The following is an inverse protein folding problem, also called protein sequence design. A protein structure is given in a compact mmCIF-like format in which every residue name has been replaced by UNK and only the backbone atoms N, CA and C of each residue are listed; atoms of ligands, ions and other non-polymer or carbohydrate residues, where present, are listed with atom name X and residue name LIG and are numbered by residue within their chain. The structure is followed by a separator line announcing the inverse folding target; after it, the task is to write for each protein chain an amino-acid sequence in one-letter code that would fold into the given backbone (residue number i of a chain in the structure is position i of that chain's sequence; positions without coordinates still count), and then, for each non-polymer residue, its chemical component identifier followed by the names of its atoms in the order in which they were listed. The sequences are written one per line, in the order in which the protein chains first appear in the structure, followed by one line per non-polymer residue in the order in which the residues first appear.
data_IF_228486143703
#
_entry.id   IF_228486143703
#
_cell.length_a   1.000
_cell.length_b   1.000
_cell.length_c   1.000
_cell.angle_alpha   90.00
_cell.angle_beta   90.00
_cell.angle_gamma   90.00
#
_symmetry.space_group_name_H-M   'P 1'
#
loop_
_entity.id
_entity.type
_entity.pdbx_description
1 polymer ?
#
# COMPACT_ATOMS: atom_id res chain seq x y z
N UNK A 1 -2.07 16.66 34.22
CA UNK A 1 -3.11 16.43 32.71
C UNK A 1 -1.89 16.05 32.00
N UNK A 2 -1.95 14.43 31.91
CA UNK A 2 -1.35 13.66 31.23
C UNK A 2 -2.21 13.53 30.07
N UNK A 3 -2.02 13.51 28.67
CA UNK A 3 -2.27 13.71 27.29
C UNK A 3 -2.00 12.40 26.81
N UNK A 4 -2.82 11.05 27.04
CA UNK A 4 -2.72 9.84 26.41
C UNK A 4 -3.12 9.96 25.04
N UNK A 5 -2.07 10.04 24.48
CA UNK A 5 -1.75 9.92 22.97
C UNK A 5 -2.55 8.49 22.69
N UNK A 6 -3.19 8.07 21.32
CA UNK A 6 -3.88 6.60 21.39
C UNK A 6 -2.32 6.31 20.04
N UNK A 7 -2.04 4.90 20.87
CA UNK A 7 -0.55 4.33 20.22
C UNK A 7 -1.39 3.38 18.90
N UNK A 8 -0.47 4.30 18.08
CA UNK A 8 -0.46 3.24 16.43
C UNK A 8 0.28 2.54 16.28
N UNK A 9 -0.65 1.37 16.18
CA UNK A 9 -0.35 0.20 16.50
C UNK A 9 0.92 0.08 15.38
N UNK A 10 1.95 -0.73 16.24
CA UNK A 10 3.40 -0.64 15.49
C UNK A 10 2.91 -1.96 14.40
N UNK A 11 3.24 -2.19 12.97
CA UNK A 11 3.08 -3.06 11.88
C UNK A 11 4.32 -3.62 12.39
N UNK A 12 4.22 -5.16 13.06
CA UNK A 12 5.80 -5.94 12.86
C UNK A 12 5.40 -6.92 11.57
N UNK A 13 6.61 -7.12 10.68
CA UNK A 13 6.94 -7.24 9.71
C UNK A 13 7.26 -9.01 10.12
N UNK A 14 7.80 -9.22 10.88
CA UNK A 14 7.85 -10.55 11.54
C UNK A 14 7.76 -10.93 13.03
N UNK A 15 6.23 -11.05 13.37
CA UNK A 15 5.32 -11.13 14.87
C UNK A 15 5.93 -12.64 14.54
N UNK A 16 6.12 -13.02 15.77
CA UNK A 16 6.19 -14.35 15.83
C UNK A 16 4.77 -15.40 16.06
N UNK A 17 4.41 -16.31 15.33
CA UNK A 17 3.46 -17.10 15.32
C UNK A 17 3.04 -17.73 16.93
N UNK A 18 4.23 -17.22 17.76
CA UNK A 18 3.70 -18.34 19.21
C UNK A 18 4.00 -17.23 19.89
N UNK A 19 3.80 -17.29 21.25
CA UNK A 19 3.85 -16.51 22.17
C UNK A 19 5.12 -16.63 22.75
N UNK A 20 6.06 -15.51 23.19
CA UNK A 20 7.58 -15.27 23.34
C UNK A 20 8.27 -15.88 24.44
N UNK A 21 7.52 -16.57 25.05
CA UNK A 21 7.80 -17.66 25.90
C UNK A 21 7.51 -18.99 25.60
N UNK A 22 7.90 -19.99 26.14
CA UNK A 22 7.50 -21.36 25.89
C UNK A 22 6.17 -21.86 26.95
N UNK A 23 5.54 -22.12 25.79
CA UNK A 23 3.72 -22.17 25.94
C UNK A 23 4.03 -23.41 26.34
N UNK A 24 3.16 -24.03 27.88
CA UNK A 24 3.50 -25.53 28.56
C UNK A 24 2.98 -26.42 27.55
N UNK A 25 2.08 -25.70 26.99
CA UNK A 25 1.29 -26.75 25.61
C UNK A 25 1.91 -27.14 24.09
N UNK A 26 3.02 -26.48 23.88
CA UNK A 26 3.45 -25.83 22.69
C UNK A 26 3.21 -27.71 21.37
N UNK A 27 2.91 -27.57 20.92
CA UNK A 27 2.79 -28.65 19.42
C UNK A 27 2.01 -30.11 20.33
N UNK A 28 1.01 -29.73 21.26
CA UNK A 28 0.19 -30.80 21.87
C UNK A 28 -1.43 -30.41 21.21
N UNK A 29 -1.98 -31.63 21.19
CA UNK A 29 -3.45 -31.48 21.07
C UNK A 29 -4.00 -29.94 21.93
N UNK A 30 -3.99 -29.38 22.76
CA UNK A 30 -4.31 -28.56 23.73
C UNK A 30 -3.66 -27.10 23.12
N UNK A 31 -2.26 -26.85 21.98
CA UNK A 31 -2.44 -25.56 21.84
C UNK A 31 -3.10 -24.62 21.00
N UNK A 32 -3.89 -23.83 21.73
CA UNK A 32 -4.59 -22.90 21.13
C UNK A 32 -3.93 -21.97 20.25
N UNK A 33 -2.49 -21.48 20.36
CA UNK A 33 -1.92 -21.19 19.25
C UNK A 33 -1.70 -21.73 18.27
N UNK A 34 -2.13 -22.92 17.67
CA UNK A 34 -2.67 -23.28 16.57
C UNK A 34 -3.74 -22.57 16.09
N UNK A 35 -3.64 -21.40 15.33
CA UNK A 35 -4.38 -20.92 14.47
C UNK A 35 -4.62 -22.03 13.45
N UNK A 36 -5.78 -21.89 12.78
CA UNK A 36 -6.99 -22.97 11.41
C UNK A 36 -5.57 -22.72 10.58
N UNK A 37 -4.82 -22.15 10.41
CA UNK A 37 -4.05 -22.21 8.54
C UNK A 37 -2.74 -22.66 9.29
N UNK A 38 -2.34 -23.13 9.93
CA UNK A 38 -0.96 -23.69 10.33
C UNK A 38 -1.21 -25.33 9.80
N UNK A 39 -2.31 -25.90 9.95
CA UNK A 39 -2.46 -27.02 9.53
C UNK A 39 -3.27 -27.01 7.98
N UNK A 40 -2.36 -27.45 6.97
CA UNK A 40 -2.94 -28.08 5.42
C UNK A 40 -4.14 -29.10 6.06
N UNK A 41 -5.47 -28.86 5.90
CA UNK A 41 -6.26 -29.94 6.21
C UNK A 41 -7.63 -29.25 5.88
N UNK A 42 -8.09 -28.67 4.87
CA UNK A 42 -9.28 -29.65 3.90
C UNK A 42 -10.49 -28.65 4.94
N UNK A 43 -10.95 -28.08 3.71
CA UNK A 43 -12.02 -27.14 3.45
C UNK A 43 -13.29 -28.25 4.58
N UNK A 44 -14.85 -27.56 5.01
CA UNK A 44 -15.85 -27.82 4.34
C UNK A 44 -16.68 -27.08 5.18
N UNK A 45 -16.65 -26.07 6.15
CA UNK A 45 -17.41 -25.38 6.76
C UNK A 45 -18.03 -23.59 7.07
N UNK A 46 -16.89 -23.17 5.94
CA UNK A 46 -17.02 -21.53 5.64
C UNK A 46 -18.18 -21.22 4.35
N UNK A 47 -18.97 -20.76 4.28
CA UNK A 47 -20.14 -20.88 3.35
C UNK A 47 -19.66 -19.96 2.58
N UNK A 48 -18.90 -18.80 2.88
CA UNK A 48 -18.13 -18.29 2.22
C UNK A 48 -16.58 -18.01 1.65
N UNK A 49 -15.90 -17.84 0.70
CA UNK A 49 -15.00 -17.48 0.35
C UNK A 49 -13.54 -17.12 1.08
N UNK A 50 -14.37 -16.02 1.75
CA UNK A 50 -13.34 -15.30 2.41
C UNK A 50 -13.47 -15.15 4.14
N UNK A 51 -12.47 -15.06 4.85
CA UNK A 51 -12.29 -15.51 6.34
C UNK A 51 -13.59 -15.28 7.64
N UNK A 52 -14.29 -15.55 8.22
CA UNK A 52 -14.98 -15.18 9.37
C UNK A 52 -14.74 -13.76 9.75
N UNK A 53 -13.65 -13.54 9.96
CA UNK A 53 -13.43 -12.06 10.95
C UNK A 53 -13.72 -10.83 10.05
N UNK A 54 -13.76 -11.09 8.86
CA UNK A 54 -14.10 -10.06 7.73
C UNK A 54 -15.64 -9.70 8.01
N UNK A 55 -16.28 -10.73 8.35
CA UNK A 55 -17.56 -10.48 9.02
C UNK A 55 -18.39 -10.06 10.23
N UNK A 56 -17.23 -10.85 11.70
CA UNK A 56 -17.52 -10.86 12.71
C UNK A 56 -16.47 -10.24 13.24
N UNK A 57 -15.45 -10.07 12.90
CA UNK A 57 -14.20 -9.42 13.35
C UNK A 57 -13.63 -10.67 14.74
N UNK A 58 -12.17 -10.54 14.51
CA UNK A 58 -11.35 -11.22 14.96
C UNK A 58 -11.62 -11.33 16.62
N UNK A 59 -12.04 -9.89 17.17
CA UNK A 59 -12.51 -9.60 18.47
C UNK A 59 -13.88 -9.12 19.01
N UNK A 60 -13.69 -9.20 20.16
CA UNK A 60 -14.90 -8.33 20.90
C UNK A 60 -15.70 -7.48 20.43
N UNK A 61 -14.43 -5.99 19.97
CA UNK A 61 -14.98 -4.66 19.15
C UNK A 61 -15.05 -4.92 17.88
N UNK A 62 -15.05 -5.85 16.65
CA UNK A 62 -15.44 -6.00 15.36
C UNK A 62 -14.17 -5.83 14.45
N UNK A 63 -13.09 -5.85 15.26
CA UNK A 63 -11.56 -5.60 14.18
C UNK A 63 -11.82 -6.36 13.57
N UNK A 64 -11.23 -6.07 12.39
CA UNK A 64 -11.43 -6.67 10.69
C UNK A 64 -12.59 -6.38 9.76
N UNK A 65 -13.73 -6.23 10.41
CA UNK A 65 -14.89 -6.19 9.91
C UNK A 65 -14.88 -5.08 8.51
N UNK A 66 -14.78 -5.07 7.59
CA UNK A 66 -14.82 -3.98 6.20
C UNK A 66 -14.76 -5.15 5.10
N UNK A 67 -14.66 -4.38 3.91
CA UNK A 67 -14.41 -4.97 2.47
C UNK A 67 -13.20 -4.40 2.08
N UNK A 68 -12.39 -5.86 2.36
CA UNK A 68 -11.29 -6.19 1.82
C UNK A 68 -10.68 -6.57 0.46
N UNK A 69 -9.99 -5.61 -0.73
CA UNK A 69 -9.52 -6.00 -1.65
C UNK A 69 -8.05 -6.84 -1.56
N UNK A 70 -8.18 -7.91 -2.27
CA UNK A 70 -7.24 -8.64 -2.29
C UNK A 70 -6.50 -8.83 -3.43
N UNK A 71 -4.96 -8.47 -3.87
CA UNK A 71 -4.08 -8.53 -5.15
C UNK A 71 -4.65 -9.44 -5.59
N UNK A 72 -4.38 -10.00 -6.90
CA UNK A 72 -4.68 -10.88 -8.10
C UNK A 72 -4.15 -12.42 -7.90
N UNK A 73 -3.14 -12.01 -7.51
CA UNK A 73 -1.79 -12.87 -7.30
C UNK A 73 -1.47 -13.53 -5.56
N UNK A 74 -2.26 -12.60 -4.79
CA UNK A 74 -2.27 -12.55 -3.32
C UNK A 74 -2.85 -14.36 -3.18
N UNK A 75 -2.40 -15.02 -2.62
CA UNK A 75 -2.98 -16.48 -1.65
C UNK A 75 -4.41 -15.85 -0.71
N UNK A 76 -4.33 -14.92 -0.51
CA UNK A 76 -5.74 -14.58 0.21
C UNK A 76 -6.96 -14.32 -0.07
N UNK A 77 -7.92 -14.37 0.51
CA UNK A 77 -8.95 -13.82 -0.32
C UNK A 77 -10.04 -13.05 0.57
N UNK A 78 -10.24 -11.83 -0.09
CA UNK A 78 -11.08 -11.05 0.43
C UNK A 78 -12.62 -10.98 -0.01
N UNK A 79 -13.64 -10.49 0.87
CA UNK A 79 -14.70 -10.21 0.72
C UNK A 79 -15.49 -8.87 -0.14
N UNK A 80 -14.91 -8.28 -0.90
CA UNK A 80 -14.58 -7.36 -1.96
C UNK A 80 -15.35 -8.16 -3.30
N UNK A 81 -16.35 -8.43 -3.66
CA UNK A 81 -16.98 -9.24 -5.03
C UNK A 81 -17.75 -8.27 -5.48
N UNK A 82 -17.88 -8.44 -6.90
CA UNK A 82 -18.48 -8.04 -7.84
C UNK A 82 -20.24 -9.12 -8.73
N UNK A 83 -19.96 -9.92 -8.19
CA UNK A 83 -21.04 -11.47 -8.47
C UNK A 83 -22.18 -10.57 -8.12
N UNK A 84 -23.38 -10.49 -9.00
CA UNK A 84 -25.08 -10.40 -8.37
C UNK A 84 -25.00 -10.63 -6.94
N UNK A 85 -24.94 -11.84 -6.83
CA UNK A 85 -24.85 -12.35 -5.47
C UNK A 85 -24.55 -11.48 -4.15
N UNK A 86 -23.45 -10.71 -4.61
CA UNK A 86 -22.07 -9.97 -3.50
C UNK A 86 -22.40 -9.10 -3.61
N UNK A 87 -22.99 -8.03 -4.76
CA UNK A 87 -22.97 -6.47 -5.07
C UNK A 87 -24.29 -5.89 -4.16
N UNK A 88 -25.42 -6.26 -3.40
CA UNK A 88 -26.34 -5.53 -2.48
C UNK A 88 -25.22 -5.98 -0.82
N UNK A 89 -24.65 -6.65 -0.87
CA UNK A 89 -23.84 -6.46 0.70
C UNK A 89 -22.84 -5.77 0.13
N UNK A 90 -21.71 -5.15 -0.67
CA UNK A 90 -21.36 -4.71 -0.76
C UNK A 90 -21.48 -3.10 -1.01
N UNK A 91 -22.81 -2.98 -1.58
CA UNK A 91 -23.26 -1.81 -1.73
C UNK A 91 -24.06 -0.91 0.04
N UNK A 92 -24.32 -2.35 0.33
CA UNK A 92 -24.73 -1.56 1.48
C UNK A 92 -23.85 -1.49 3.00
N UNK A 93 -22.86 -1.92 2.82
CA UNK A 93 -21.43 -1.57 3.89
C UNK A 93 -20.57 -0.35 3.22
N UNK A 94 -21.08 0.29 2.03
CA UNK A 94 -20.32 1.29 1.57
C UNK A 94 -21.39 2.91 2.04
N UNK A 95 -22.73 2.18 2.18
CA UNK A 95 -23.68 3.16 2.26
C UNK A 95 -24.12 3.32 3.48
N UNK A 96 -24.17 2.56 4.20
CA UNK A 96 -24.78 1.86 5.76
C UNK A 96 -24.15 1.59 6.43
N UNK A 97 -22.64 1.30 5.86
CA UNK A 97 -21.56 0.30 7.14
C UNK A 97 -22.03 -0.74 7.70
N UNK A 98 -21.35 -1.35 8.69
CA UNK A 98 -21.43 -2.50 9.43
C UNK A 98 -22.13 -1.90 10.77
N UNK A 99 -23.08 -2.29 12.01
CA UNK A 99 -23.68 -1.86 12.91
C UNK A 99 -23.27 -3.39 13.97
N UNK A 100 -22.28 -2.90 15.05
CA UNK A 100 -21.86 -4.05 15.68
C UNK A 100 -22.30 -4.22 16.86
N UNK A 101 -22.45 -5.40 17.72
CA UNK A 101 -23.46 -4.88 19.09
C UNK A 101 -22.77 -4.99 20.04
N UNK A 102 -21.41 -4.34 19.77
CA UNK A 102 -21.35 -3.47 20.77
C UNK A 102 -21.59 -1.60 20.66
N UNK A 103 -22.10 -1.86 19.87
CA UNK A 103 -22.84 -0.35 19.84
C UNK A 103 -21.81 0.54 18.88
N UNK A 104 -20.60 0.03 18.18
CA UNK A 104 -19.96 1.31 17.10
C UNK A 104 -20.33 0.55 15.59
N UNK A 105 -20.86 1.74 15.11
CA UNK A 105 -20.92 1.77 13.79
C UNK A 105 -18.71 1.47 13.20
N UNK A 106 -19.18 -0.01 12.01
CA UNK A 106 -17.69 -0.23 11.85
C UNK A 106 -17.64 -0.07 10.26
N UNK A 107 -16.77 0.18 9.66
CA UNK A 107 -16.06 0.40 8.49
C UNK A 107 -16.74 1.67 7.59
N UNK A 108 -17.77 2.35 7.91
CA UNK A 108 -18.69 3.56 7.25
C UNK A 108 -18.81 4.06 8.60
N UNK A 109 -18.61 5.42 8.70
CA UNK A 109 -19.44 5.47 10.10
C UNK A 109 -20.56 7.21 9.77
N UNK A 110 -20.24 7.47 8.83
CA UNK A 110 -20.75 8.69 8.19
C UNK A 110 -19.82 9.42 7.06
N UNK A 111 -20.11 10.74 6.42
CA UNK A 111 -19.41 11.41 5.51
C UNK A 111 -19.42 10.93 4.20
N UNK A 112 -18.10 11.03 3.77
CA UNK A 112 -17.73 9.99 2.42
C UNK A 112 -17.48 8.65 2.42
N UNK A 113 -18.31 7.82 1.40
CA UNK A 113 -18.55 6.30 1.73
C UNK A 113 -16.83 6.22 0.88
N UNK A 114 -17.05 5.01 1.68
CA UNK A 114 -15.28 4.05 1.29
C UNK A 114 -15.31 3.81 -0.27
N UNK A 115 -14.28 3.57 -0.80
CA UNK A 115 -14.31 3.16 -2.34
C UNK A 115 -13.67 1.75 -2.20
N UNK A 116 -14.19 0.69 -1.94
CA UNK A 116 -13.58 -0.75 -1.94
C UNK A 116 -12.64 -0.66 -3.33
N UNK A 117 -12.85 -0.05 -4.73
CA UNK A 117 -11.84 -0.68 -5.63
C UNK A 117 -10.72 -0.37 -5.75
N UNK A 118 -10.46 0.97 -4.38
CA UNK A 118 -9.40 1.81 -4.48
C UNK A 118 -8.51 1.20 -2.95
N UNK A 119 -9.46 0.64 -2.38
CA UNK A 119 -8.57 0.12 -0.99
C UNK A 119 -6.90 -0.33 -1.25
N UNK A 120 -6.10 -0.29 -0.05
CA UNK A 120 -4.91 -1.09 -0.44
C UNK A 120 -5.28 -2.64 -0.56
N UNK A 121 -4.07 -3.14 -0.87
CA UNK A 121 -4.67 -4.51 -0.97
C UNK A 121 -4.35 -5.21 0.45
N UNK A 122 -4.61 -6.13 0.32
CA UNK A 122 -5.27 -6.99 2.24
C UNK A 122 -3.86 -8.06 2.20
N UNK A 123 -2.90 -7.80 3.20
CA UNK A 123 -1.71 -8.06 2.81
C UNK A 123 -1.10 -9.12 4.44
N UNK A 124 -2.91 -9.51 5.22
CA UNK A 124 -2.43 -10.39 6.23
C UNK A 124 -3.59 -10.49 6.97
N UNK A 125 -3.81 -10.71 8.29
CA UNK A 125 -4.81 -11.10 9.01
C UNK A 125 -4.78 -10.44 10.49
N UNK A 126 -6.03 -10.30 11.10
CA UNK A 126 -5.88 -9.44 13.16
C UNK A 126 -5.49 -10.45 13.53
N UNK A 127 -4.87 -10.34 14.34
CA UNK A 127 -3.99 -10.74 15.83
C UNK A 127 -4.25 -10.70 16.91
N UNK A 128 -4.93 -11.09 17.70
CA UNK A 128 -4.83 -10.38 19.26
C UNK A 128 -3.96 -9.87 19.97
N UNK A 129 -2.62 -10.23 19.90
CA UNK A 129 -1.21 -10.13 20.57
C UNK A 129 -0.77 -8.88 19.81
N UNK A 130 -0.40 -8.77 18.32
CA UNK A 130 0.35 -7.81 17.61
C UNK A 130 -0.75 -6.86 16.80
N UNK A 131 -2.13 -7.24 17.09
CA UNK A 131 -3.09 -6.77 16.12
C UNK A 131 -2.99 -6.83 14.90
N UNK A 132 -2.02 -6.49 13.80
CA UNK A 132 -2.20 -7.19 13.07
C UNK A 132 -0.71 -8.24 12.18
N UNK A 133 -1.36 -9.51 12.01
CA UNK A 133 -0.12 -10.21 11.15
C UNK A 133 -0.05 -9.99 9.73
N UNK A 134 1.42 -10.23 8.79
CA UNK A 134 1.00 -9.76 7.79
C UNK A 134 1.80 -11.44 7.13
N UNK A 135 0.64 -11.52 6.38
CA UNK A 135 -0.02 -12.94 5.64
C UNK A 135 1.07 -12.83 4.49
N UNK A 136 0.76 -11.90 3.76
CA UNK A 136 1.37 -12.14 2.49
C UNK A 136 2.56 -10.73 2.65
N UNK A 137 3.55 -10.93 2.40
CA UNK A 137 4.45 -10.00 2.23
C UNK A 137 4.85 -8.82 0.77
N UNK A 138 4.50 -10.29 -0.57
CA UNK A 138 4.31 -9.99 -1.82
C UNK A 138 3.74 -8.78 -2.30
N UNK A 139 2.51 -8.73 -1.39
CA UNK A 139 1.95 -7.56 -1.82
C UNK A 139 2.01 -6.16 -1.13
N UNK A 140 3.06 -6.19 -0.20
CA UNK A 140 3.62 -4.84 0.25
C UNK A 140 4.22 -4.45 -1.13
N UNK A 141 4.45 -3.19 -1.58
CA UNK A 141 4.95 -2.32 -2.30
C UNK A 141 5.97 -1.70 -2.30
N UNK A 142 7.32 -2.43 -2.23
CA UNK A 142 8.69 -2.08 -1.84
C UNK A 142 9.19 -1.10 -2.92
N UNK A 143 9.20 -0.04 -3.27
CA UNK A 143 9.92 0.78 -4.34
C UNK A 143 11.55 0.65 -3.87
N UNK A 144 12.44 -0.01 -4.70
CA UNK A 144 13.69 -0.10 -4.37
C UNK A 144 14.23 0.50 -5.73
N UNK A 145 14.56 1.98 -5.37
CA UNK A 145 15.07 2.92 -6.48
C UNK A 145 16.90 2.36 -6.15
N UNK A 146 16.83 2.46 -7.65
CA UNK A 146 18.37 1.98 -7.86
C UNK A 146 19.35 2.92 -7.61
N UNK A 147 20.92 1.89 -7.09
CA UNK A 147 21.76 3.32 -6.53
C UNK A 147 22.31 4.04 -7.80
N UNK A 148 22.51 5.33 -7.43
CA UNK A 148 23.09 6.07 -8.47
C UNK A 148 24.60 5.76 -8.23
N UNK A 149 24.33 5.46 -10.04
CA UNK A 149 25.95 4.77 -10.29
C UNK A 149 26.38 6.81 -10.88
N UNK A 150 28.03 6.91 -10.33
CA UNK A 150 28.89 8.06 -10.83
C UNK A 150 28.09 8.36 -12.31
N UNK A 151 28.14 8.15 -13.12
CA UNK A 151 27.69 8.32 -14.53
C UNK A 151 26.35 8.87 -14.58
N UNK A 152 25.15 8.27 -13.77
CA UNK A 152 24.22 8.94 -13.29
C UNK A 152 24.06 10.01 -12.83
N UNK A 153 24.89 10.09 -11.90
CA UNK A 153 24.87 11.76 -11.32
C UNK A 153 24.60 12.37 -12.00
N UNK A 154 24.99 12.81 -13.21
CA UNK A 154 24.60 13.71 -14.27
C UNK A 154 23.62 14.03 -14.83
N UNK A 155 22.83 12.67 -14.64
CA UNK A 155 21.01 12.80 -15.38
C UNK A 155 20.61 13.63 -14.35
N UNK A 156 19.91 14.92 -14.96
CA UNK A 156 18.54 15.84 -14.51
C UNK A 156 17.43 15.77 -14.84
N UNK A 157 16.06 15.80 -14.61
CA UNK A 157 14.63 15.48 -15.43
C UNK A 157 14.23 16.05 -16.38
N UNK A 158 15.14 17.14 -16.74
CA UNK A 158 15.17 17.86 -18.20
C UNK A 158 16.30 18.12 -18.99
N UNK A 159 16.16 17.88 -20.16
CA UNK A 159 17.57 18.33 -20.86
C UNK A 159 17.66 20.05 -21.04
N UNK A 160 18.90 20.16 -21.50
CA UNK A 160 19.40 21.14 -22.54
C UNK A 160 18.56 21.30 -23.53
N UNK A 161 18.05 22.69 -23.68
CA UNK A 161 17.45 22.98 -25.07
C UNK A 161 18.29 22.94 -26.19
N UNK A 162 19.74 23.65 -25.98
CA UNK A 162 20.78 22.85 -27.16
C UNK A 162 20.67 21.48 -27.41
N UNK A 163 21.24 21.03 -26.34
CA UNK A 163 21.37 19.67 -26.49
C UNK A 163 20.18 18.71 -26.98
N UNK A 164 19.07 18.79 -26.94
CA UNK A 164 17.95 18.71 -27.48
C UNK A 164 18.02 18.45 -29.26
N UNK A 165 18.20 19.52 -29.48
CA UNK A 165 18.75 19.93 -30.82
C UNK A 165 20.06 18.90 -31.33
N UNK A 166 20.87 18.71 -30.85
CA UNK A 166 22.13 17.50 -31.43
C UNK A 166 21.25 16.27 -31.33
N UNK A 167 20.87 16.12 -30.24
CA UNK A 167 20.48 14.60 -30.07
C UNK A 167 19.09 14.45 -31.44
N UNK A 168 18.32 15.47 -31.51
CA UNK A 168 17.62 15.44 -32.54
C UNK A 168 18.31 14.62 -33.72
N UNK A 169 19.21 15.54 -34.40
CA UNK A 169 19.78 15.78 -35.55
C UNK A 169 20.67 13.91 -35.48
N UNK A 170 21.27 13.68 -34.18
CA UNK A 170 21.85 12.65 -34.00
C UNK A 170 20.62 11.11 -34.48
N UNK A 171 19.71 10.87 -33.88
CA UNK A 171 18.67 10.35 -34.02
C UNK A 171 17.72 10.03 -35.63
N UNK A 172 17.81 11.31 -36.18
CA UNK A 172 17.10 11.43 -37.53
C UNK A 172 18.12 11.79 -38.85
N UNK A 173 19.57 11.64 -38.77
CA UNK A 173 20.91 11.10 -39.45
C UNK A 173 21.36 10.10 -38.95
N UNK A 174 21.12 8.78 -39.26
CA UNK A 174 21.87 7.58 -39.55
C UNK A 174 22.71 8.43 -40.41
N UNK A 175 24.00 8.54 -40.42
CA UNK A 175 25.38 8.56 -41.03
C UNK A 175 25.30 9.76 -41.84
N UNK A 176 25.88 10.54 -41.40
CA UNK A 176 27.02 11.56 -41.80
C UNK A 176 28.27 12.79 -40.51
N UNK A 177 28.69 12.58 -40.90
CA UNK A 177 30.35 13.36 -40.59
C UNK A 177 30.07 14.32 -39.64
N UNK A 178 30.79 14.02 -39.05
CA UNK A 178 31.94 15.80 -38.39
C UNK A 178 31.75 17.03 -38.69
N UNK A 179 32.43 17.56 -37.60
CA UNK A 179 32.18 18.84 -37.41
C UNK A 179 31.23 19.82 -37.13
N UNK A 180 31.71 20.24 -36.06
CA UNK A 180 30.73 21.75 -35.32
C UNK A 180 31.50 22.23 -33.80
N UNK A 181 32.27 22.72 -33.91
CA UNK A 181 33.31 24.04 -33.23
C UNK A 181 31.96 23.82 -31.86
N UNK A 182 33.17 23.77 -30.62
CA UNK A 182 32.48 23.85 -29.12
C UNK A 182 32.19 24.98 -28.86
N UNK A 183 30.99 25.68 -28.96
CA UNK A 183 30.95 27.29 -28.54
C UNK A 183 30.98 27.08 -26.87
N UNK A 184 31.84 28.17 -26.74
CA UNK A 184 32.72 28.58 -25.30
C UNK A 184 31.47 29.13 -24.86
N UNK A 185 30.32 27.98 -23.54
CA UNK A 185 29.34 28.29 -22.46
C UNK A 185 30.08 29.89 -21.62
N UNK A 186 29.40 30.82 -22.36
CA UNK A 186 29.53 32.03 -20.49
C UNK A 186 29.28 31.30 -19.90
N UNK A 187 29.57 31.04 -18.52
CA UNK A 187 29.34 30.90 -17.04
C UNK A 187 28.47 31.81 -17.51
N UNK A 188 27.18 31.34 -16.58
CA UNK A 188 26.40 32.18 -15.70
C UNK A 188 26.82 32.85 -14.24
N UNK A 189 26.31 34.15 -14.55
CA UNK A 189 27.04 34.55 -13.67
C UNK A 189 26.04 34.12 -11.98
N UNK A 190 27.00 34.30 -11.41
CA UNK A 190 26.56 34.42 -10.02
C UNK A 190 25.20 33.77 -9.65
N UNK A 191 25.72 32.70 -8.43
CA UNK A 191 25.38 32.33 -6.85
C UNK A 191 24.43 33.11 -6.49
N UNK A 192 22.99 32.55 -6.27
CA UNK A 192 22.42 33.81 -5.12
C UNK A 192 21.68 35.06 -5.91
N UNK A 193 21.32 35.03 -6.74
CA UNK A 193 19.93 36.21 -7.03
C UNK A 193 18.58 35.20 -6.98
N UNK A 194 18.14 35.13 -6.37
CA UNK A 194 16.44 34.63 -6.42
C UNK A 194 15.75 35.60 -6.87
N UNK A 195 15.43 35.17 -7.89
CA UNK A 195 14.65 36.63 -8.90
C UNK A 195 13.49 36.73 -7.85
N UNK A 196 12.65 37.69 -7.33
CA UNK A 196 11.53 37.33 -6.75
C UNK A 196 10.21 36.68 -8.12
N UNK A 197 9.74 35.85 -7.08
CA UNK A 197 8.90 35.25 -7.81
C UNK A 197 7.68 35.97 -7.27
N UNK A 198 6.68 36.67 -8.13
CA UNK A 198 5.21 37.27 -8.29
C UNK A 198 4.41 36.57 -8.38
N UNK A 199 3.34 37.14 -7.31
CA UNK A 199 2.06 36.21 -7.80
C UNK A 199 1.13 36.94 -9.32
N UNK A 200 0.76 35.76 -10.10
CA UNK A 200 0.29 35.97 -11.18
C UNK A 200 -0.85 35.48 -11.10
N UNK A 201 -1.84 35.64 -12.00
CA UNK A 201 -3.45 34.98 -12.17
C UNK A 201 -2.96 33.74 -13.14
N UNK A 202 -1.83 33.86 -14.26
CA UNK A 202 -1.86 32.83 -14.75
C UNK A 202 -0.33 33.11 -15.71
N UNK A 203 0.19 32.07 -15.94
CA UNK A 203 1.54 32.05 -16.22
C UNK A 203 1.08 30.67 -18.21
N UNK A 204 2.13 31.66 -18.67
CA UNK A 204 1.95 30.78 -20.35
C UNK A 204 3.78 30.45 -20.16
N UNK A 205 3.43 29.14 -20.68
CA UNK A 205 5.04 28.65 -21.01
C UNK A 205 5.46 28.50 -22.32
#
# INVERSE_FOLDING_TARGET
MLRRTPLFGAIFHNAPTVYPFRKPFHDTPHDQDRTRHDVIHRGHNSVNEWPAWMDHGADGTGHGIGLNRTHPLSRLRGNYKRGPSHVPRVFDMMIHGVWHKSGAKLYYKGGKPPNPSVHPYLTGEPCPVYGWKVTDPSVIRQFNVPHVEKEKMRYRPYVALQERKILGDVFMKGDSAKSGKSITLKKPRSEHAQKPLMMRLFFWQ
#
